data_IF_716271663423
#
_entry.id   IF_716271663423
#
_cell.length_a   1.000
_cell.length_b   1.000
_cell.length_c   1.000
_cell.angle_alpha   90.00
_cell.angle_beta   90.00
_cell.angle_gamma   90.00
#
_symmetry.space_group_name_H-M   'P 1'
#
loop_
_entity.id
_entity.type
_entity.pdbx_description
1 polymer ?
#
# COMPACT_ATOMS: atom_id res chain seq x y z
N UNK A 1 11.16 -52.77 20.09
CA UNK A 1 11.73 -51.31 19.92
C UNK A 1 10.57 -50.75 19.59
N UNK A 2 9.62 -49.77 20.42
CA UNK A 2 8.74 -48.99 20.37
C UNK A 2 8.95 -47.68 19.24
N UNK A 3 8.84 -46.85 18.57
CA UNK A 3 9.18 -45.74 17.96
C UNK A 3 8.45 -44.94 18.40
N UNK A 4 8.47 -44.16 19.14
CA UNK A 4 7.61 -43.41 19.77
C UNK A 4 7.31 -42.10 18.81
N UNK A 5 5.83 -41.57 18.07
CA UNK A 5 5.37 -40.49 17.35
C UNK A 5 4.87 -39.44 18.30
N UNK A 6 6.26 -38.31 18.85
CA UNK A 6 6.15 -37.33 19.24
C UNK A 6 5.08 -36.13 18.51
N UNK A 7 3.77 -35.93 18.79
CA UNK A 7 2.67 -35.01 18.19
C UNK A 7 3.18 -33.53 18.20
N UNK A 8 3.45 -33.32 17.02
CA UNK A 8 4.03 -31.67 16.44
C UNK A 8 3.10 -31.01 16.06
N UNK A 9 1.57 -30.78 17.50
CA UNK A 9 0.33 -30.33 17.10
C UNK A 9 -0.23 -29.53 18.49
N UNK A 10 0.53 -28.81 18.38
CA UNK A 10 -0.21 -28.11 20.10
C UNK A 10 0.09 -26.11 20.07
N UNK A 11 1.08 -25.78 19.19
CA UNK A 11 1.13 -24.40 19.24
C UNK A 11 0.13 -23.40 18.43
N UNK A 12 -0.91 -24.09 17.33
CA UNK A 12 -1.72 -23.28 16.79
C UNK A 12 -3.01 -22.44 18.00
N UNK A 13 -2.17 -22.24 19.10
CA UNK A 13 -3.32 -21.46 19.90
C UNK A 13 -3.70 -20.01 19.18
N UNK A 14 -5.09 -20.51 18.89
CA UNK A 14 -5.71 -19.26 18.08
C UNK A 14 -5.64 -17.68 19.30
N UNK A 15 -4.50 -17.15 17.86
CA UNK A 15 -4.85 -15.84 18.00
C UNK A 15 -5.85 -15.19 17.98
N UNK A 16 -7.05 -15.51 16.98
CA UNK A 16 -8.51 -15.50 17.19
C UNK A 16 -9.47 -15.54 18.42
N UNK A 17 -9.06 -16.20 19.30
CA UNK A 17 -9.51 -16.22 20.71
C UNK A 17 -9.23 -15.28 21.81
N UNK A 18 -8.12 -14.49 21.75
CA UNK A 18 -7.58 -13.90 22.87
C UNK A 18 -8.13 -12.47 22.07
N UNK A 19 -8.39 -12.26 20.75
CA UNK A 19 -9.14 -10.95 20.67
C UNK A 19 -10.63 -10.93 20.50
N UNK A 20 -11.78 -11.85 20.93
CA UNK A 20 -12.87 -12.22 20.84
C UNK A 20 -13.58 -12.43 22.19
N UNK A 21 -12.65 -11.90 23.19
CA UNK A 21 -13.56 -12.37 24.65
C UNK A 21 -14.65 -11.32 25.09
N UNK A 22 -16.27 -11.66 25.04
CA UNK A 22 -16.76 -10.67 25.52
C UNK A 22 -16.49 -9.92 26.58
N UNK A 23 -16.43 -8.69 27.00
CA UNK A 23 -16.36 -8.06 28.38
C UNK A 23 -17.96 -7.85 29.08
N UNK A 24 -18.42 -8.63 29.89
CA UNK A 24 -19.27 -8.10 30.50
C UNK A 24 -19.48 -7.47 31.50
N UNK A 25 -20.06 -6.46 31.47
CA UNK A 25 -19.70 -5.36 32.16
C UNK A 25 -21.29 -5.68 33.25
N UNK A 26 -21.24 -6.35 34.14
CA UNK A 26 -22.35 -6.52 35.06
C UNK A 26 -22.92 -5.02 35.80
N UNK A 27 -24.01 -3.99 35.74
CA UNK A 27 -24.28 -3.37 36.64
C UNK A 27 -25.39 -3.73 37.33
N UNK A 28 -24.94 -2.91 38.23
CA UNK A 28 -25.83 -3.42 39.73
C UNK A 28 -27.25 -3.15 39.88
N UNK A 29 -27.98 -2.88 38.85
CA UNK A 29 -29.65 -2.99 38.24
C UNK A 29 -29.77 -4.40 37.41
N UNK A 30 -29.16 -5.44 37.39
CA UNK A 30 -29.54 -6.59 36.76
C UNK A 30 -29.98 -7.01 35.55
N UNK A 31 -29.83 -5.68 34.68
CA UNK A 31 -30.02 -5.66 33.41
C UNK A 31 -28.62 -5.92 32.66
N UNK A 32 -28.90 -7.08 31.95
CA UNK A 32 -27.89 -7.78 30.88
C UNK A 32 -28.12 -6.72 29.86
N UNK A 33 -27.68 -6.31 29.56
CA UNK A 33 -27.21 -5.70 28.22
C UNK A 33 -26.48 -6.23 27.22
N UNK A 34 -26.54 -6.83 26.43
CA UNK A 34 -25.36 -7.39 25.52
C UNK A 34 -25.37 -5.82 24.52
N UNK A 35 -24.59 -5.57 25.64
CA UNK A 35 -23.69 -4.63 24.36
C UNK A 35 -22.88 -5.14 23.13
N UNK A 36 -23.85 -5.42 21.97
CA UNK A 36 -23.69 -5.23 20.65
C UNK A 36 -22.63 -4.33 20.76
N UNK A 37 -20.93 -4.25 20.88
CA UNK A 37 -19.93 -4.29 20.70
C UNK A 37 -19.95 -3.53 19.24
N UNK A 38 -20.69 -2.64 19.40
CA UNK A 38 -20.65 -1.51 18.02
C UNK A 38 -19.63 -1.40 17.61
N UNK A 39 -18.74 -2.70 16.44
CA UNK A 39 -17.71 -3.04 15.96
C UNK A 39 -17.61 -1.75 14.58
N UNK A 40 -16.94 -0.45 15.80
CA UNK A 40 -17.22 0.35 14.71
C UNK A 40 -16.70 0.26 13.72
N UNK A 41 -17.39 0.22 12.22
CA UNK A 41 -16.40 0.02 11.15
C UNK A 41 -14.79 0.73 10.82
N UNK A 42 -14.82 2.16 10.99
CA UNK A 42 -13.68 2.45 11.58
C UNK A 42 -12.96 2.11 12.42
N UNK A 43 -12.64 1.78 13.17
CA UNK A 43 -11.53 1.02 13.94
C UNK A 43 -11.08 -0.27 13.41
N UNK A 44 -12.09 -1.29 12.66
CA UNK A 44 -11.95 -2.46 11.87
C UNK A 44 -10.57 -1.92 10.67
N UNK A 45 -11.73 -0.60 9.88
CA UNK A 45 -10.81 -0.26 9.05
C UNK A 45 -9.51 0.30 9.27
N UNK A 46 -9.15 0.74 10.81
CA UNK A 46 -7.75 1.77 10.98
C UNK A 46 -7.01 0.89 11.12
N UNK A 47 -7.64 -0.51 11.61
CA UNK A 47 -6.45 -1.75 12.47
C UNK A 47 -6.11 -2.74 10.93
N UNK A 48 -7.09 -2.89 9.75
CA UNK A 48 -6.98 -2.83 8.87
C UNK A 48 -5.77 -2.62 7.84
N UNK A 49 -5.99 -1.10 7.86
CA UNK A 49 -4.33 -0.37 7.02
C UNK A 49 -3.30 -0.33 8.22
N UNK A 50 -3.32 -0.35 9.44
CA UNK A 50 -2.10 -1.03 10.35
C UNK A 50 -1.50 -1.59 9.84
N UNK A 51 -2.21 -2.85 9.80
CA UNK A 51 -1.53 -4.44 9.09
C UNK A 51 -1.14 -4.29 7.77
N UNK A 52 -1.36 -3.54 6.89
CA UNK A 52 -1.08 -3.06 5.79
C UNK A 52 0.09 -2.34 5.98
N UNK A 53 -0.01 -1.33 6.55
CA UNK A 53 1.08 -0.61 6.74
C UNK A 53 2.69 -1.40 7.42
N UNK A 54 2.16 -2.47 8.42
CA UNK A 54 3.05 -2.96 9.23
C UNK A 54 4.01 -3.94 8.27
N UNK A 55 2.89 -4.28 6.94
CA UNK A 55 3.75 -5.38 6.51
C UNK A 55 3.69 -5.02 4.41
N UNK A 56 3.29 -4.17 4.28
CA UNK A 56 3.61 -3.16 3.19
C UNK A 56 5.00 -2.29 2.82
N UNK A 57 5.38 -1.86 3.91
CA UNK A 57 6.97 -1.59 3.67
C UNK A 57 8.01 -2.16 3.60
N UNK A 58 7.91 -3.43 3.71
CA UNK A 58 8.80 -4.32 3.29
C UNK A 58 8.36 -4.89 2.06
N UNK A 59 7.07 -5.09 1.19
CA UNK A 59 6.82 -5.64 0.10
C UNK A 59 7.31 -4.23 -0.73
N UNK A 60 6.64 -2.76 -0.68
CA UNK A 60 7.90 -1.76 -0.87
C UNK A 60 9.24 -1.70 -1.39
N UNK A 61 9.17 -2.21 -0.21
CA UNK A 61 10.99 -2.23 -0.31
C UNK A 61 11.48 -3.38 -1.14
N UNK A 62 11.08 -4.15 -0.89
CA UNK A 62 11.24 -5.69 -1.71
C UNK A 62 11.14 -5.30 -3.59
N UNK A 63 9.67 -4.50 -3.58
CA UNK A 63 9.62 -4.05 -4.99
C UNK A 63 10.29 -2.93 -5.34
N UNK A 64 10.84 -2.06 -4.59
CA UNK A 64 12.02 -1.58 -4.87
C UNK A 64 13.42 -1.95 -5.52
N UNK A 65 13.96 -2.78 -4.53
CA UNK A 65 14.90 -3.11 -4.43
C UNK A 65 14.96 -4.24 -5.84
N UNK A 66 13.70 -5.06 -5.95
CA UNK A 66 13.52 -6.32 -7.30
C UNK A 66 14.03 -5.63 -8.59
N UNK A 67 12.82 -4.55 -8.75
CA UNK A 67 12.65 -3.62 -9.90
C UNK A 67 13.58 -2.71 -10.18
N UNK A 68 14.13 -1.94 -9.53
CA UNK A 68 15.04 -1.39 -9.25
C UNK A 68 16.74 -1.54 -10.19
N UNK A 69 17.07 -2.66 -9.88
CA UNK A 69 18.48 -3.45 -11.22
C UNK A 69 18.19 -4.07 -11.86
N UNK A 70 16.55 -4.00 -12.72
CA UNK A 70 16.34 -4.90 -13.26
C UNK A 70 17.13 -4.88 -14.89
N UNK A 71 17.11 -3.20 -15.60
CA UNK A 71 18.05 -2.55 -16.52
C UNK A 71 19.35 -3.39 -16.29
N UNK A 72 20.40 -2.61 -15.07
CA UNK A 72 21.43 -3.28 -14.87
C UNK A 72 21.69 -4.85 -14.82
N UNK A 73 20.62 -5.20 -14.19
CA UNK A 73 20.99 -6.91 -13.51
C UNK A 73 20.66 -7.86 -15.25
N UNK A 74 19.74 -6.66 -16.23
CA UNK A 74 19.51 -7.62 -17.63
C UNK A 74 21.49 -7.53 -18.15
N UNK A 75 21.93 -6.57 -17.96
CA UNK A 75 23.25 -5.88 -18.51
C UNK A 75 24.31 -6.77 -17.97
N UNK A 76 24.64 -7.43 -17.14
CA UNK A 76 25.17 -7.90 -15.43
C UNK A 76 25.41 -9.42 -16.08
N UNK A 77 23.71 -10.05 -15.83
CA UNK A 77 23.26 -11.09 -16.20
C UNK A 77 22.51 -11.48 -17.39
N UNK A 78 23.14 -11.70 -18.29
CA UNK A 78 22.40 -11.87 -19.63
C UNK A 78 21.25 -13.00 -20.03
N UNK A 79 21.13 -14.05 -18.92
CA UNK A 79 19.87 -15.18 -18.58
C UNK A 79 19.10 -14.35 -18.05
N UNK A 80 19.14 -13.48 -17.48
CA UNK A 80 18.04 -12.36 -16.91
C UNK A 80 17.15 -11.43 -17.90
N UNK A 81 18.37 -10.99 -18.43
CA UNK A 81 17.68 -10.41 -19.75
C UNK A 81 17.18 -10.54 -20.75
N UNK A 82 16.67 -12.20 -20.87
CA UNK A 82 16.12 -12.46 -22.06
C UNK A 82 14.27 -12.59 -21.90
N UNK A 83 14.15 -13.02 -20.17
CA UNK A 83 12.69 -13.10 -20.08
C UNK A 83 12.48 -10.97 -20.59
N UNK A 84 13.48 -10.32 -20.31
CA UNK A 84 13.28 -9.06 -20.22
C UNK A 84 12.96 -8.54 -21.59
N UNK A 85 13.80 -8.64 -22.74
CA UNK A 85 13.87 -8.60 -23.79
C UNK A 85 12.39 -9.28 -24.40
N UNK A 86 12.08 -10.49 -23.78
CA UNK A 86 10.52 -10.55 -24.22
C UNK A 86 9.55 -9.63 -23.94
N UNK A 87 9.75 -9.60 -22.86
CA UNK A 87 7.96 -8.28 -22.35
C UNK A 87 8.72 -6.88 -22.86
N UNK A 88 9.91 -6.35 -23.11
CA UNK A 88 10.01 -4.84 -23.00
C UNK A 88 10.76 -4.83 -24.72
N UNK A 89 10.85 -5.04 -25.58
CA UNK A 89 11.29 -5.53 -27.35
C UNK A 89 11.35 -4.11 -27.13
N UNK A 90 11.05 -2.88 -26.91
CA UNK A 90 11.17 -1.57 -27.37
C UNK A 90 11.28 -0.49 -26.34
N UNK A 91 11.97 0.74 -26.70
CA UNK A 91 11.83 1.99 -25.50
C UNK A 91 10.74 2.23 -25.14
N UNK A 92 9.87 2.19 -26.25
CA UNK A 92 8.38 2.29 -25.50
C UNK A 92 7.16 1.62 -24.52
N UNK A 93 7.82 0.17 -24.66
CA UNK A 93 7.52 -0.99 -23.65
C UNK A 93 7.98 -0.62 -22.35
N UNK A 94 9.12 -0.19 -22.50
CA UNK A 94 10.48 -0.37 -21.24
C UNK A 94 9.57 1.37 -20.37
N UNK A 95 9.15 2.46 -21.24
CA UNK A 95 8.34 3.46 -20.60
C UNK A 95 7.11 2.81 -20.27
N UNK A 96 6.05 2.53 -20.63
CA UNK A 96 4.60 1.82 -20.19
C UNK A 96 5.16 1.34 -19.18
N UNK A 97 6.22 0.20 -18.85
CA UNK A 97 6.79 -0.49 -17.70
C UNK A 97 6.90 0.14 -16.25
N UNK A 98 7.72 1.07 -16.84
CA UNK A 98 7.86 2.01 -15.47
C UNK A 98 6.84 3.03 -15.02
N UNK A 99 6.02 3.22 -15.99
CA UNK A 99 4.71 4.42 -15.78
C UNK A 99 3.80 3.77 -14.92
N UNK A 100 3.75 2.03 -14.85
CA UNK A 100 2.80 0.80 -14.47
C UNK A 100 3.17 1.09 -13.26
N UNK A 101 4.66 0.76 -13.35
CA UNK A 101 5.14 0.41 -11.69
C UNK A 101 5.13 1.61 -10.88
N UNK A 102 5.60 2.75 -11.22
CA UNK A 102 5.15 3.94 -10.49
C UNK A 102 4.15 4.31 -10.45
N UNK A 103 3.21 4.49 -11.23
CA UNK A 103 1.44 3.95 -10.81
C UNK A 103 1.35 2.94 -9.42
N UNK A 104 1.40 1.72 -9.68
CA UNK A 104 1.36 1.15 -8.64
C UNK A 104 1.71 1.66 -7.49
N UNK A 105 3.17 1.62 -7.03
CA UNK A 105 4.12 2.09 -6.41
C UNK A 105 3.31 3.35 -5.68
N UNK A 106 3.18 4.69 -6.92
CA UNK A 106 2.56 5.92 -6.20
C UNK A 106 1.01 5.62 -5.33
N UNK A 107 0.29 4.61 -6.39
CA UNK A 107 -0.87 4.08 -5.75
C UNK A 107 -0.36 3.15 -3.91
N UNK A 108 -0.19 2.59 -3.85
CA UNK A 108 0.18 1.85 -2.82
C UNK A 108 1.09 3.19 -1.93
N UNK A 109 1.78 3.40 -1.92
CA UNK A 109 2.40 4.91 -1.07
C UNK A 109 1.36 5.81 -0.62
N UNK A 110 0.02 6.40 -1.54
CA UNK A 110 -0.47 7.52 -1.14
C UNK A 110 -1.86 6.49 -0.77
N UNK A 111 -2.01 5.18 -0.31
CA UNK A 111 -2.73 4.17 0.25
C UNK A 111 -2.11 3.94 1.72
N UNK A 112 -1.09 4.23 1.88
CA UNK A 112 -0.36 3.97 3.03
C UNK A 112 -0.19 5.30 4.09
N UNK A 113 0.37 6.18 3.12
CA UNK A 113 0.43 7.78 3.55
C UNK A 113 -0.24 8.33 3.57
N UNK A 114 -1.75 8.22 4.20
CA UNK A 114 -2.31 9.28 3.57
C UNK A 114 -1.99 10.75 3.94
N UNK A 115 -1.56 11.27 4.56
CA UNK A 115 -0.41 12.38 4.79
C UNK A 115 0.15 12.94 3.55
N UNK A 116 0.82 12.03 2.85
CA UNK A 116 0.69 12.64 1.32
C UNK A 116 -0.34 12.99 0.37
N UNK A 117 -1.43 12.60 0.10
CA UNK A 117 -2.50 12.45 -0.38
C UNK A 117 -2.93 14.27 -0.27
N UNK A 118 -2.84 14.89 1.35
CA UNK A 118 -3.11 16.32 1.45
C UNK A 118 -1.92 17.02 1.30
N UNK A 119 -0.51 16.76 1.58
CA UNK A 119 0.55 17.64 0.94
C UNK A 119 1.31 17.05 -0.27
N UNK A 120 0.67 17.41 -1.47
CA UNK A 120 0.80 17.21 -2.66
C UNK A 120 2.14 17.45 -3.16
N UNK A 121 2.86 18.36 -2.41
CA UNK A 121 4.31 19.45 -2.40
C UNK A 121 5.42 17.95 -2.13
N UNK A 122 4.77 17.39 -1.21
CA UNK A 122 5.91 16.48 0.15
C UNK A 122 5.61 15.09 -1.20
N UNK A 123 4.59 15.45 -1.93
CA UNK A 123 4.64 13.65 -2.58
C UNK A 123 5.41 13.94 -3.96
N UNK A 124 5.27 15.37 -4.43
CA UNK A 124 5.95 15.40 -5.83
C UNK A 124 7.46 15.56 -5.37
N UNK A 125 8.49 16.26 -4.20
CA UNK A 125 9.49 16.76 -3.65
C UNK A 125 9.79 14.65 -3.09
N UNK A 126 9.31 14.09 -2.49
CA UNK A 126 9.80 12.72 -2.64
C UNK A 126 9.44 12.12 -4.06
N UNK A 127 8.74 12.28 -5.23
CA UNK A 127 9.02 11.82 -6.35
C UNK A 127 10.11 11.92 -6.96
N UNK A 128 10.45 13.38 -7.13
CA UNK A 128 11.97 14.13 -7.44
C UNK A 128 13.31 12.88 -6.74
N UNK A 129 13.03 13.49 -5.62
CA UNK A 129 13.97 12.86 -4.44
C UNK A 129 14.12 11.10 -5.40
N UNK A 130 13.34 10.34 -5.10
CA UNK A 130 13.13 9.04 -5.47
C UNK A 130 13.94 9.07 -7.05
N UNK A 131 13.74 9.73 -7.80
CA UNK A 131 14.03 10.24 -9.23
C UNK A 131 15.51 10.17 -9.36
N UNK A 132 16.27 10.71 -8.39
CA UNK A 132 17.17 11.54 -8.13
C UNK A 132 18.06 10.70 -7.45
N UNK A 133 17.83 9.08 -6.81
CA UNK A 133 18.34 8.54 -5.62
C UNK A 133 18.68 7.84 -6.81
N UNK A 134 17.83 6.94 -7.69
CA UNK A 134 17.48 5.86 -8.69
C UNK A 134 18.62 6.63 -9.92
N UNK A 135 18.67 7.72 -10.58
CA UNK A 135 19.70 8.17 -11.07
C UNK A 135 21.16 8.11 -10.72
N UNK A 136 21.52 8.22 -9.19
CA UNK A 136 22.59 8.47 -8.69
C UNK A 136 23.12 6.75 -8.46
N UNK A 137 22.42 5.96 -7.96
CA UNK A 137 22.88 4.53 -7.76
C UNK A 137 22.48 3.79 -9.06
N UNK A 138 22.41 4.20 -10.24
CA UNK A 138 22.75 3.71 -11.75
C UNK A 138 23.88 3.93 -11.92
N UNK A 139 24.02 5.38 -12.01
CA UNK A 139 25.39 5.93 -12.37
C UNK A 139 26.55 5.41 -11.85
N UNK A 140 26.77 4.98 -10.31
CA UNK A 140 27.07 4.67 -9.01
C UNK A 140 27.86 2.97 -10.01
N UNK A 141 26.81 2.13 -10.09
CA UNK A 141 26.88 0.95 -10.72
C UNK A 141 27.48 0.92 -12.16
N UNK A 142 26.83 1.81 -13.23
CA UNK A 142 27.81 1.76 -14.28
C UNK A 142 29.33 2.57 -14.47
N UNK A 143 29.29 3.01 -13.38
CA UNK A 143 30.75 3.82 -13.29
C UNK A 143 31.05 5.29 -13.69
N UNK A 144 29.87 5.73 -13.98
CA UNK A 144 29.75 7.31 -14.95
C UNK A 144 29.18 7.94 -14.12
N UNK A 145 29.35 9.68 -14.59
CA UNK A 145 28.80 10.40 -14.12
C UNK A 145 27.27 10.17 -14.23
N UNK A 146 26.63 10.66 -13.21
CA UNK A 146 24.65 10.85 -13.09
C UNK A 146 24.61 11.48 -14.42
N UNK A 147 23.86 11.16 -15.38
CA UNK A 147 23.76 11.86 -16.72
C UNK A 147 22.00 11.97 -16.67
N UNK A 148 21.07 12.71 -16.88
CA UNK A 148 19.82 13.06 -17.01
C UNK A 148 19.52 12.81 -18.54
N UNK A 149 20.49 11.40 -19.12
CA UNK A 149 20.15 11.25 -20.29
C UNK A 149 19.08 10.90 -20.91
N UNK A 150 18.66 9.88 -20.05
CA UNK A 150 17.10 9.10 -20.35
C UNK A 150 15.94 9.45 -19.55
N UNK A 151 15.60 10.80 -20.24
CA UNK A 151 14.48 11.88 -19.95
C UNK A 151 13.19 10.84 -20.14
N UNK A 152 12.86 10.11 -20.93
CA UNK A 152 12.19 8.83 -21.43
C UNK A 152 11.65 8.39 -19.90
N UNK A 153 12.98 7.45 -19.24
CA UNK A 153 12.71 6.79 -18.17
C UNK A 153 12.07 7.72 -16.65
N UNK A 154 12.43 9.20 -16.82
CA UNK A 154 12.38 9.77 -15.83
C UNK A 154 10.69 10.69 -15.97
N UNK A 155 9.74 10.77 -17.56
CA UNK A 155 8.94 10.75 -17.34
C UNK A 155 7.61 9.79 -16.99
N UNK A 156 8.21 8.61 -17.71
CA UNK A 156 7.77 7.45 -17.32
C UNK A 156 7.28 7.32 -15.35
N UNK A 157 7.88 7.81 -14.52
CA UNK A 157 8.12 7.52 -13.35
C UNK A 157 7.13 8.48 -12.68
N UNK A 158 7.52 10.24 -13.20
CA UNK A 158 6.63 11.42 -13.14
C UNK A 158 5.28 10.75 -13.24
N UNK A 159 4.84 10.08 -14.73
CA UNK A 159 3.20 9.86 -15.35
C UNK A 159 2.57 8.66 -14.51
N UNK A 160 2.93 7.81 -14.16
CA UNK A 160 2.99 7.30 -13.21
C UNK A 160 2.58 7.74 -11.85
N UNK A 161 3.64 8.60 -11.60
CA UNK A 161 3.19 8.93 -9.96
C UNK A 161 2.18 10.13 -9.95
N UNK A 162 1.74 10.73 -11.11
CA UNK A 162 0.47 11.31 -11.44
C UNK A 162 -0.70 10.84 -11.34
N UNK A 163 -0.72 9.79 -12.20
CA UNK A 163 -2.05 8.95 -12.38
C UNK A 163 -2.38 8.20 -11.09
N UNK A 164 -1.51 8.24 -10.24
CA UNK A 164 -1.81 7.90 -8.82
C UNK A 164 -2.48 8.39 -7.98
N UNK A 165 -1.78 10.03 -7.88
CA UNK A 165 -2.81 11.26 -7.29
C UNK A 165 -3.89 11.17 -8.14
N UNK A 166 -4.10 11.04 -9.09
CA UNK A 166 -5.22 11.29 -10.08
C UNK A 166 -6.42 10.90 -9.70
N UNK A 167 -6.10 9.25 -9.30
CA UNK A 167 -7.05 7.59 -9.21
C UNK A 167 -7.17 8.66 -7.33
N UNK A 168 -6.49 8.81 -7.17
CA UNK A 168 -6.68 8.92 -5.20
C UNK A 168 -7.69 9.95 -5.13
N UNK A 169 -7.60 11.06 -5.93
CA UNK A 169 -8.24 12.55 -6.24
C UNK A 169 -9.86 12.30 -6.57
N UNK A 170 -9.62 11.15 -7.40
CA UNK A 170 -11.30 10.86 -8.11
C UNK A 170 -11.66 9.95 -7.05
N UNK A 171 -11.35 9.38 -6.24
CA UNK A 171 -11.78 8.23 -4.85
C UNK A 171 -12.15 9.40 -4.48
N UNK A 172 -11.60 10.19 -3.68
CA UNK A 172 -11.97 11.27 -2.86
C UNK A 172 -12.80 11.69 -2.70
N UNK A 173 -13.19 12.42 -4.16
CA UNK A 173 -14.35 12.76 -4.76
C UNK A 173 -15.65 12.48 -4.71
N UNK A 174 -15.16 11.20 -5.25
CA UNK A 174 -16.46 10.00 -5.15
C UNK A 174 -16.93 9.51 -3.97
N UNK A 175 -16.38 9.34 -2.96
CA UNK A 175 -16.37 9.31 -1.32
C UNK A 175 -17.22 10.55 -0.87
N UNK A 176 -16.62 11.62 -1.24
CA UNK A 176 -17.45 12.72 -0.52
C UNK A 176 -18.77 13.44 -1.40
N UNK A 177 -18.93 12.81 -2.86
CA UNK A 177 -20.53 13.30 -3.17
C UNK A 177 -20.96 11.40 -2.66
N UNK A 178 -20.68 10.54 -2.00
CA UNK A 178 -21.69 9.93 -1.43
C UNK A 178 -22.05 10.55 0.04
N UNK A 179 -20.92 11.07 0.63
CA UNK A 179 -21.36 10.91 1.71
C UNK A 179 -22.35 12.22 2.00
N UNK A 180 -22.77 13.09 0.92
CA UNK A 180 -23.72 14.13 0.99
C UNK A 180 -25.65 13.58 0.62
N UNK A 181 -24.90 12.25 0.14
CA UNK A 181 -26.10 11.54 -0.08
C UNK A 181 -26.95 11.13 0.81
N UNK A 182 -26.15 10.75 2.16
CA UNK A 182 -26.88 10.01 3.25
C UNK A 182 -27.61 11.30 3.73
N UNK A 183 -29.08 10.83 4.06
CA UNK A 183 -29.96 11.82 4.91
C UNK A 183 -29.78 11.77 6.53
N UNK A 184 -29.53 12.82 6.72
CA UNK A 184 -29.76 12.75 7.89
C UNK A 184 -31.13 12.32 8.85
N UNK A 185 -31.25 11.14 8.90
CA UNK A 185 -32.26 10.54 9.91
C UNK A 185 -32.06 11.32 11.07
N UNK A 186 -33.10 12.36 10.96
CA UNK A 186 -33.43 13.05 12.19
C UNK A 186 -34.31 11.73 12.91
N UNK A 187 -33.57 11.49 14.50
CA UNK A 187 -34.80 10.71 15.42
C UNK A 187 -35.96 10.88 15.31
N UNK A 188 -36.40 10.12 15.62
CA UNK A 188 -37.86 10.27 15.79
C UNK A 188 -38.04 11.29 17.22
N UNK A 189 -38.63 12.34 17.18
CA UNK A 189 -38.12 13.41 18.47
C UNK A 189 -39.07 12.68 19.65
N UNK A 190 -38.92 11.94 20.54
CA UNK A 190 -40.00 11.66 21.79
C UNK A 190 -40.56 12.22 21.98
N UNK A 191 -41.99 12.09 22.02
CA UNK A 191 -42.83 12.94 22.71
C UNK A 191 -42.64 12.72 24.31
N UNK A 192 -42.52 13.82 24.79
CA UNK A 192 -42.37 13.28 26.27
C UNK A 192 -43.99 13.49 26.98
N UNK A 193 -44.63 12.70 27.23
CA UNK A 193 -46.09 12.30 28.03
C UNK A 193 -45.79 12.70 29.56
#
# INVERSE_FOLDING_TARGET
MRKSKHSETSNAISIHAILNKPLFYNNKEGRSYIMSKDANPQHTFLRIILLGLRFGWPVLILLGVLWFPFDWLSEVWPAFGVPFHEVFHNAHDHFVGHTIFFFIIGTLTLSLIPQLRRHLHWYVAGLILAALVQETIQAFFRGELPTFTDFNAFKGDALGGICARGLWFVLELLHSFWKRKSPITTPPRMKSS
#
